data_IF_795256803485
#
_entry.id   IF_795256803485
#
_cell.length_a   1.000
_cell.length_b   1.000
_cell.length_c   1.000
_cell.angle_alpha   90.00
_cell.angle_beta   90.00
_cell.angle_gamma   90.00
#
_symmetry.space_group_name_H-M   'P 1'
#
loop_
_entity.id
_entity.type
_entity.pdbx_description
1 polymer ?
#
# COMPACT_ATOMS: atom_id res chain seq x y z
N UNK A 1 3.73 -18.96 85.18
CA UNK A 1 2.63 -19.30 83.92
C UNK A 1 3.50 -18.74 83.40
N UNK A 2 3.72 -19.85 82.21
CA UNK A 2 3.16 -20.87 81.90
C UNK A 2 2.74 -20.19 80.35
N UNK A 3 3.31 -20.92 78.95
CA UNK A 3 3.41 -21.05 77.35
C UNK A 3 3.86 -19.99 76.89
N UNK A 4 4.15 -19.66 75.51
CA UNK A 4 4.77 -20.99 74.79
C UNK A 4 6.01 -20.71 73.62
N UNK A 5 6.64 -21.76 73.83
CA UNK A 5 8.13 -21.93 72.84
C UNK A 5 7.14 -21.65 71.28
N UNK A 6 8.13 -21.36 70.28
CA UNK A 6 7.92 -21.71 69.02
C UNK A 6 9.68 -21.27 68.11
N UNK A 7 10.53 -22.40 67.95
CA UNK A 7 11.56 -22.06 67.53
C UNK A 7 10.94 -21.96 65.83
N UNK A 8 10.79 -20.80 64.92
CA UNK A 8 11.63 -21.16 63.27
C UNK A 8 12.53 -21.42 62.94
N UNK A 9 13.09 -22.69 62.43
CA UNK A 9 14.19 -22.81 61.76
C UNK A 9 13.90 -22.08 60.40
N UNK A 10 14.86 -21.24 60.21
CA UNK A 10 15.35 -20.47 58.58
C UNK A 10 16.29 -22.14 57.87
N UNK A 11 15.55 -22.31 57.10
CA UNK A 11 15.74 -23.30 55.54
C UNK A 11 16.60 -22.38 54.81
N UNK A 12 18.06 -22.15 54.52
CA UNK A 12 18.00 -21.83 53.12
C UNK A 12 17.92 -22.96 52.24
N UNK A 13 16.24 -22.22 51.18
CA UNK A 13 16.52 -22.92 50.06
C UNK A 13 16.99 -22.71 49.21
N UNK A 14 18.31 -22.61 48.86
CA UNK A 14 18.82 -22.34 47.45
C UNK A 14 18.25 -22.52 46.18
N UNK A 15 17.61 -21.53 45.78
CA UNK A 15 17.11 -21.63 44.22
C UNK A 15 17.96 -21.71 43.14
N UNK A 16 18.35 -23.18 43.00
CA UNK A 16 19.10 -23.06 41.66
C UNK A 16 18.36 -22.27 40.28
N UNK A 17 19.32 -21.21 39.83
CA UNK A 17 18.67 -20.70 38.42
C UNK A 17 19.45 -21.26 37.34
N UNK A 18 18.64 -22.36 37.04
CA UNK A 18 18.73 -22.71 35.93
C UNK A 18 19.18 -22.18 34.59
N UNK A 19 19.90 -21.27 33.87
CA UNK A 19 20.03 -20.57 32.74
C UNK A 19 19.82 -21.88 32.14
N UNK A 20 18.87 -21.73 31.20
CA UNK A 20 18.49 -22.64 29.86
C UNK A 20 19.56 -21.85 28.88
N UNK A 21 20.37 -22.14 28.58
CA UNK A 21 21.30 -22.18 27.02
C UNK A 21 19.91 -22.69 26.52
N UNK A 22 19.45 -22.03 25.48
CA UNK A 22 18.64 -22.19 24.25
C UNK A 22 20.09 -22.78 23.60
N UNK A 23 20.34 -23.87 23.02
CA UNK A 23 21.57 -24.29 22.15
C UNK A 23 20.97 -24.00 20.59
N UNK A 24 21.53 -22.66 20.34
CA UNK A 24 21.49 -22.20 19.32
C UNK A 24 21.84 -23.50 17.84
N UNK A 25 20.58 -23.72 17.39
CA UNK A 25 20.40 -24.64 16.27
C UNK A 25 21.59 -24.66 15.16
N UNK A 26 22.45 -25.35 14.58
CA UNK A 26 23.41 -25.08 13.49
C UNK A 26 22.12 -24.09 12.12
N UNK A 27 23.25 -23.25 11.93
CA UNK A 27 22.62 -22.57 11.27
C UNK A 27 22.71 -23.67 10.04
N UNK A 28 21.21 -23.98 9.38
CA UNK A 28 21.51 -24.41 7.82
C UNK A 28 22.45 -24.32 6.95
N UNK A 29 23.11 -25.37 6.01
CA UNK A 29 24.19 -24.25 5.44
C UNK A 29 23.53 -23.63 4.22
N UNK A 30 23.83 -21.91 4.23
CA UNK A 30 23.57 -21.50 3.11
C UNK A 30 22.95 -21.81 1.72
N UNK A 31 21.78 -22.19 1.56
CA UNK A 31 20.92 -22.25 0.35
C UNK A 31 21.63 -21.10 -0.78
N UNK A 32 22.01 -21.44 -1.66
CA UNK A 32 21.84 -20.42 -3.18
C UNK A 32 21.32 -19.54 -3.08
N UNK A 33 21.84 -17.84 -2.54
CA UNK A 33 20.77 -17.04 -2.42
C UNK A 33 19.79 -16.77 -3.72
N UNK A 34 18.59 -16.55 -3.54
CA UNK A 34 17.34 -16.34 -4.56
C UNK A 34 17.51 -16.21 -5.63
N UNK A 35 17.95 -16.35 -6.56
CA UNK A 35 17.78 -15.84 -7.90
C UNK A 35 16.44 -14.82 -8.53
N UNK A 36 16.61 -14.03 -9.39
CA UNK A 36 15.42 -12.97 -9.75
C UNK A 36 15.74 -12.71 -11.47
N UNK A 37 14.72 -13.32 -12.46
CA UNK A 37 14.35 -12.81 -13.48
C UNK A 37 13.76 -11.96 -13.56
N UNK A 38 14.53 -10.16 -13.82
CA UNK A 38 13.61 -8.91 -14.38
C UNK A 38 13.06 -8.81 -15.97
N UNK A 39 12.01 -8.78 -16.05
CA UNK A 39 11.48 -8.50 -17.60
C UNK A 39 10.26 -7.70 -17.68
N UNK A 40 10.03 -6.87 -18.48
CA UNK A 40 9.31 -6.17 -19.37
C UNK A 40 8.57 -6.91 -20.09
N UNK A 41 7.02 -6.49 -19.72
CA UNK A 41 5.99 -6.76 -20.75
C UNK A 41 5.24 -5.84 -21.06
N UNK A 42 4.06 -5.87 -22.48
CA UNK A 42 3.14 -4.76 -22.39
C UNK A 42 2.27 -4.46 -21.72
N UNK A 43 1.81 -3.65 -21.28
CA UNK A 43 0.93 -3.61 -19.67
C UNK A 43 -0.74 -3.05 -20.21
N UNK A 44 -0.52 -2.56 -21.56
CA UNK A 44 -1.65 -2.04 -22.48
C UNK A 44 -2.05 -0.74 -21.75
N UNK A 45 -1.68 -0.16 -20.63
CA UNK A 45 -1.92 1.51 -20.12
C UNK A 45 -0.64 2.76 -21.17
N UNK A 46 -0.85 3.64 -20.70
CA UNK A 46 0.18 4.83 -20.78
C UNK A 46 0.95 5.08 -20.36
N UNK A 47 0.30 5.51 -18.84
CA UNK A 47 1.76 5.61 -17.72
C UNK A 47 0.57 4.60 -16.56
N UNK A 48 1.30 3.61 -16.26
CA UNK A 48 1.48 2.66 -14.85
C UNK A 48 0.93 3.39 -13.75
N UNK A 49 -0.34 3.59 -13.09
CA UNK A 49 -0.33 4.22 -11.94
C UNK A 49 -0.40 2.85 -10.54
N UNK A 50 -1.56 3.05 -9.81
CA UNK A 50 -1.21 1.87 -8.73
C UNK A 50 -2.19 0.64 -9.91
N UNK A 51 -1.97 -0.41 -8.93
CA UNK A 51 -2.15 -2.04 -9.11
C UNK A 51 -2.88 -2.93 -8.46
N UNK A 52 -4.18 -3.79 -8.75
CA UNK A 52 -4.03 -5.28 -7.71
C UNK A 52 -4.46 -5.91 -8.20
N UNK A 53 -3.96 -7.09 -7.80
CA UNK A 53 -4.23 -7.80 -8.00
C UNK A 53 -5.55 -9.13 -7.82
N UNK A 54 -6.32 -9.36 -8.72
CA UNK A 54 -7.50 -10.90 -8.45
C UNK A 54 -6.70 -12.20 -8.60
N UNK A 55 -6.57 -12.82 -6.87
CA UNK A 55 -5.65 -14.06 -7.30
C UNK A 55 -6.70 -15.44 -7.60
N UNK A 56 -7.55 -15.24 -7.61
CA UNK A 56 -8.59 -15.85 -7.61
C UNK A 56 -8.83 -16.52 -9.27
N UNK A 57 -8.92 -14.91 -9.84
CA UNK A 57 -9.02 -14.56 -11.35
C UNK A 57 -8.07 -14.57 -12.09
N UNK A 58 -6.73 -14.77 -11.64
CA UNK A 58 -5.22 -14.31 -12.36
C UNK A 58 -5.69 -13.22 -13.12
N UNK A 59 -6.37 -11.77 -12.22
CA UNK A 59 -6.51 -10.67 -13.14
C UNK A 59 -5.50 -10.03 -12.34
N UNK A 60 -4.66 -8.82 -12.65
CA UNK A 60 -4.09 -7.29 -12.43
C UNK A 60 -4.74 -6.31 -12.94
N UNK A 61 -5.66 -5.45 -12.47
CA UNK A 61 -6.25 -4.57 -12.83
C UNK A 61 -5.38 -2.99 -12.51
N UNK A 62 -4.87 -2.34 -13.66
CA UNK A 62 -3.88 -1.33 -13.54
C UNK A 62 -4.50 0.12 -13.72
N UNK A 63 -4.53 0.93 -12.63
CA UNK A 63 -5.21 2.21 -13.14
C UNK A 63 -4.00 2.85 -14.30
N UNK A 64 -4.83 3.87 -15.46
CA UNK A 64 -3.84 4.09 -16.41
C UNK A 64 -3.51 5.51 -16.42
N UNK A 65 -2.70 6.11 -15.47
CA UNK A 65 -2.66 7.33 -14.78
C UNK A 65 -1.98 7.88 -15.77
N UNK A 66 -2.53 8.34 -17.02
CA UNK A 66 -2.09 8.80 -18.28
C UNK A 66 -2.62 10.90 -18.18
N UNK A 67 -2.15 11.28 -17.45
CA UNK A 67 -3.10 12.61 -17.15
C UNK A 67 -2.73 13.85 -18.31
N UNK A 68 -3.22 15.01 -17.96
CA UNK A 68 -3.01 15.89 -19.09
C UNK A 68 -2.35 16.79 -18.62
N UNK A 69 -1.93 16.73 -17.09
CA UNK A 69 -0.93 17.35 -16.77
C UNK A 69 0.62 16.93 -16.04
N UNK A 70 1.63 17.05 -16.69
CA UNK A 70 2.76 16.50 -16.16
C UNK A 70 3.66 17.59 -14.86
N UNK A 71 4.33 16.76 -14.30
CA UNK A 71 4.98 17.59 -12.94
C UNK A 71 6.81 17.50 -13.61
N UNK A 72 6.92 18.89 -13.98
CA UNK A 72 8.36 19.22 -14.17
C UNK A 72 8.96 20.38 -12.77
N UNK A 73 9.59 19.37 -12.12
CA UNK A 73 9.78 19.93 -10.73
C UNK A 73 8.60 20.11 -10.10
N UNK A 74 8.70 21.27 -9.79
CA UNK A 74 7.03 21.71 -8.66
C UNK A 74 6.45 22.40 -10.00
N UNK A 75 6.01 22.68 -11.52
CA UNK A 75 5.98 22.83 -12.12
C UNK A 75 4.35 22.12 -12.88
N UNK A 76 3.22 22.23 -13.12
CA UNK A 76 2.50 21.58 -13.65
C UNK A 76 2.29 21.76 -15.23
N UNK A 77 2.61 21.48 -16.34
CA UNK A 77 2.94 21.49 -17.69
C UNK A 77 1.83 20.43 -18.22
N UNK A 78 0.94 21.34 -18.91
CA UNK A 78 0.03 20.94 -20.38
C UNK A 78 0.25 19.41 -20.60
N UNK A 79 -0.25 18.05 -20.73
CA UNK A 79 0.53 17.20 -21.53
C UNK A 79 0.02 17.48 -22.85
N UNK A 80 0.05 17.38 -23.82
CA UNK A 80 0.23 17.66 -25.65
C UNK A 80 -0.95 15.90 -25.85
N UNK A 81 -1.11 15.07 -25.54
CA UNK A 81 -1.78 13.97 -25.16
C UNK A 81 -3.12 13.76 -24.97
N UNK A 82 -3.81 13.13 -25.90
CA UNK A 82 -5.36 13.33 -25.78
C UNK A 82 -5.40 12.53 -24.58
N UNK A 83 -5.88 12.57 -22.93
CA UNK A 83 -6.05 11.77 -22.29
C UNK A 83 -7.23 10.90 -22.23
N UNK A 84 -7.36 9.70 -22.30
CA UNK A 84 -8.16 8.41 -22.59
C UNK A 84 -8.22 7.46 -20.94
N UNK A 85 -8.64 7.90 -20.25
CA UNK A 85 -9.10 7.73 -18.57
C UNK A 85 -9.36 6.22 -18.62
N UNK A 86 -8.76 5.32 -18.12
CA UNK A 86 -9.28 3.70 -17.96
C UNK A 86 -8.42 2.81 -17.08
N UNK A 87 -9.29 2.03 -16.84
CA UNK A 87 -8.04 0.83 -15.98
C UNK A 87 -8.39 -0.57 -16.83
N UNK A 88 -6.88 -0.82 -17.21
CA UNK A 88 -6.24 -2.17 -17.70
C UNK A 88 -6.29 -2.73 -17.07
N UNK A 89 -6.97 -4.38 -17.76
CA UNK A 89 -6.64 -6.03 -17.25
C UNK A 89 -5.96 -6.73 -17.81
N UNK A 90 -4.94 -6.98 -17.13
CA UNK A 90 -4.27 -7.96 -17.46
C UNK A 90 -4.31 -9.45 -16.94
N UNK A 91 -3.48 -10.27 -18.00
CA UNK A 91 -3.89 -11.90 -17.61
C UNK A 91 -2.37 -12.00 -17.04
N UNK A 92 -2.60 -12.61 -15.78
CA UNK A 92 -1.10 -13.39 -14.80
C UNK A 92 -0.73 -13.85 -15.50
N UNK A 93 -1.58 -15.20 -15.98
CA UNK A 93 -1.48 -16.66 -16.66
C UNK A 93 -0.60 -16.42 -18.41
N UNK A 94 -1.62 -15.53 -19.25
CA UNK A 94 -0.75 -15.58 -20.22
C UNK A 94 0.48 -14.12 -20.48
N UNK A 95 0.68 -13.08 -19.29
CA UNK A 95 0.99 -12.52 -19.40
C UNK A 95 1.09 -11.23 -20.27
N UNK A 96 -0.30 -10.85 -20.54
CA UNK A 96 -1.18 -10.16 -21.38
C UNK A 96 -2.34 -9.24 -21.07
N UNK A 97 -2.11 -8.09 -21.32
CA UNK A 97 -3.34 -6.64 -21.68
C UNK A 97 -4.37 -7.81 -22.07
N UNK A 98 -5.74 -8.37 -21.52
CA UNK A 98 -7.03 -8.57 -22.08
C UNK A 98 -8.40 -8.47 -22.37
N UNK A 99 -8.19 -6.73 -22.18
CA UNK A 99 -9.19 -5.68 -22.02
C UNK A 99 -8.89 -4.23 -21.17
N UNK A 100 -9.65 -3.41 -21.69
CA UNK A 100 -9.85 -2.34 -21.47
C UNK A 100 -11.24 -1.75 -20.67
N UNK A 101 -11.14 -1.41 -19.37
CA UNK A 101 -12.29 -0.32 -18.87
C UNK A 101 -12.24 1.06 -18.96
N UNK A 102 -13.40 1.41 -19.46
CA UNK A 102 -13.19 2.64 -20.56
C UNK A 102 -14.08 3.82 -19.59
N UNK A 103 -12.91 4.72 -18.86
CA UNK A 103 -13.66 5.93 -17.56
C UNK A 103 -14.09 7.19 -18.36
N UNK A 104 -13.09 7.52 -19.82
CA UNK A 104 -13.99 8.49 -20.78
C UNK A 104 -14.92 9.14 -20.09
N UNK A 105 -16.16 8.67 -19.98
CA UNK A 105 -17.47 9.30 -20.20
C UNK A 105 -17.92 9.90 -18.27
N UNK A 106 -17.24 10.29 -17.57
CA UNK A 106 -17.02 10.41 -16.24
C UNK A 106 -17.12 12.25 -16.26
N UNK A 107 -17.91 12.91 -15.87
CA UNK A 107 -17.41 13.96 -15.48
C UNK A 107 -16.28 15.14 -15.27
N UNK A 108 -16.00 15.93 -15.51
CA UNK A 108 -14.49 16.17 -14.96
C UNK A 108 -14.28 16.36 -13.55
N UNK A 109 -13.67 17.47 -12.96
CA UNK A 109 -13.10 17.36 -11.68
C UNK A 109 -12.64 18.90 -11.69
N UNK A 110 -12.08 19.34 -10.43
CA UNK A 110 -11.37 20.23 -10.34
C UNK A 110 -9.76 20.27 -9.79
N UNK A 111 -8.92 20.16 -9.95
CA UNK A 111 -7.92 20.19 -9.88
C UNK A 111 -7.25 21.37 -8.68
N UNK A 112 -6.77 21.36 -7.79
CA UNK A 112 -6.36 22.13 -6.57
C UNK A 112 -4.86 22.57 -6.76
N UNK A 113 -4.55 23.98 -7.17
CA UNK A 113 -3.16 24.10 -7.12
C UNK A 113 -3.25 25.12 -6.07
N UNK A 114 -2.32 24.72 -4.63
CA UNK A 114 -2.20 25.24 -3.46
C UNK A 114 -3.28 25.61 -3.24
N UNK A 115 -4.57 26.18 -2.43
CA UNK A 115 -5.19 26.55 -1.83
C UNK A 115 -6.69 26.92 -2.79
N UNK A 116 -6.46 26.99 -3.90
CA UNK A 116 -7.46 27.72 -5.13
C UNK A 116 -7.53 26.63 -5.56
N UNK A 117 -9.13 26.52 -6.07
CA UNK A 117 -9.84 25.72 -7.11
C UNK A 117 -9.63 26.04 -8.09
N UNK A 118 -8.41 25.97 -9.55
CA UNK A 118 -8.29 26.27 -10.66
C UNK A 118 -8.25 25.84 -11.99
N UNK A 119 -8.12 24.66 -12.07
CA UNK A 119 -8.50 24.13 -12.83
C UNK A 119 -9.25 22.82 -13.43
N UNK A 120 -10.14 22.66 -14.13
CA UNK A 120 -10.81 21.43 -14.90
C UNK A 120 -10.34 20.56 -15.38
N UNK A 121 -9.79 19.52 -14.68
CA UNK A 121 -9.62 18.48 -15.30
C UNK A 121 -10.36 16.78 -15.48
N UNK A 122 -9.81 16.07 -16.53
CA UNK A 122 -10.96 14.78 -16.26
C UNK A 122 -10.01 13.78 -14.93
N UNK A 123 -11.28 12.60 -14.96
CA UNK A 123 -11.03 11.86 -13.63
C UNK A 123 -10.32 11.02 -14.28
N UNK A 124 -8.77 11.09 -14.00
CA UNK A 124 -7.83 9.86 -14.19
C UNK A 124 -7.26 9.22 -12.78
N UNK A 125 -7.85 7.91 -13.32
CA UNK A 125 -7.36 6.92 -12.09
C UNK A 125 -5.58 7.10 -11.74
N UNK A 126 -5.49 7.24 -10.24
CA UNK A 126 -4.21 6.93 -9.93
C UNK A 126 -4.36 5.82 -9.05
N UNK A 127 -4.78 5.66 -7.79
CA UNK A 127 -5.05 5.13 -6.60
C UNK A 127 -6.08 3.65 -7.14
N UNK A 128 -5.99 2.77 -6.65
CA UNK A 128 -7.05 1.67 -7.14
C UNK A 128 -6.90 0.33 -5.72
N UNK A 129 -8.20 0.29 -5.93
CA UNK A 129 -8.56 -1.22 -4.59
C UNK A 129 -9.09 -2.25 -5.30
N UNK A 130 -9.35 -3.09 -4.99
CA UNK A 130 -10.63 -4.19 -5.13
C UNK A 130 -11.28 -5.07 -4.47
N UNK A 131 -12.51 -5.35 -4.10
CA UNK A 131 -12.94 -5.94 -3.28
C UNK A 131 -13.35 -7.49 -4.14
N UNK A 132 -12.41 -8.41 -4.13
CA UNK A 132 -12.61 -9.87 -4.92
C UNK A 132 -13.23 -10.22 -4.99
N UNK A 133 -14.52 -10.88 -3.65
CA UNK A 133 -15.45 -11.35 -3.38
C UNK A 133 -16.77 -10.75 -3.79
N UNK A 134 -16.97 -9.51 -3.74
CA UNK A 134 -18.08 -9.03 -4.50
C UNK A 134 -17.62 -7.79 -5.84
N UNK A 135 -16.77 -8.63 -6.67
CA UNK A 135 -16.34 -8.35 -8.23
C UNK A 135 -16.06 -6.85 -8.12
N UNK A 136 -16.10 -5.70 -7.22
CA UNK A 136 -15.85 -4.55 -7.58
C UNK A 136 -14.18 -3.74 -7.75
N UNK A 137 -14.36 -2.43 -7.99
CA UNK A 137 -12.83 -1.33 -8.44
C UNK A 137 -13.51 -0.73 -7.70
N UNK A 138 -12.39 0.09 -6.74
CA UNK A 138 -12.59 1.37 -6.74
C UNK A 138 -11.38 2.03 -7.38
N UNK A 139 -11.42 3.46 -7.85
CA UNK A 139 -9.81 3.97 -8.35
C UNK A 139 -10.42 5.53 -7.78
N UNK A 140 -9.34 6.40 -7.38
CA UNK A 140 -9.25 7.61 -6.73
C UNK A 140 -8.57 8.19 -7.89
N UNK A 141 -9.43 9.24 -8.24
CA UNK A 141 -8.87 10.31 -9.32
C UNK A 141 -8.62 11.46 -8.69
N UNK A 142 -7.43 11.31 -8.24
CA UNK A 142 -6.36 12.21 -7.42
C UNK A 142 -6.65 13.83 -7.67
N UNK A 143 -6.56 14.18 -8.77
CA UNK A 143 -6.25 15.53 -9.17
C UNK A 143 -7.79 16.22 -9.52
N UNK A 144 -8.76 15.37 -9.89
CA UNK A 144 -10.32 15.62 -10.64
C UNK A 144 -10.76 15.36 -9.12
N UNK A 145 -10.14 15.26 -8.06
CA UNK A 145 -11.23 15.23 -6.63
C UNK A 145 -12.23 14.24 -6.33
N UNK A 146 -12.19 13.14 -6.91
CA UNK A 146 -13.19 12.24 -6.92
C UNK A 146 -13.27 10.56 -6.65
N UNK A 147 -14.09 9.56 -6.55
CA UNK A 147 -13.80 8.48 -6.69
C UNK A 147 -14.77 8.14 -7.61
N UNK A 148 -14.54 6.44 -8.42
CA UNK A 148 -14.96 5.92 -9.48
C UNK A 148 -15.13 4.63 -8.90
N UNK A 149 -16.29 4.09 -8.56
CA UNK A 149 -16.80 2.35 -8.20
C UNK A 149 -17.57 1.86 -8.94
N UNK A 150 -16.93 0.39 -9.54
CA UNK A 150 -17.28 -0.17 -10.86
C UNK A 150 -17.17 -1.81 -10.58
N UNK A 151 -18.17 -2.31 -11.51
CA UNK A 151 -17.34 -3.99 -11.75
C UNK A 151 -16.38 -4.46 -12.28
N UNK A 152 -15.64 -5.10 -11.93
CA UNK A 152 -14.58 -5.91 -12.36
C UNK A 152 -14.39 -6.28 -14.05
N UNK A 153 -15.94 -7.06 -14.18
CA UNK A 153 -15.78 -7.43 -16.02
C UNK A 153 -16.92 -5.84 -16.63
N UNK A 154 -16.48 -4.84 -16.07
CA UNK A 154 -17.61 -3.62 -17.05
C UNK A 154 -16.82 -2.94 -17.95
N UNK A 155 -17.13 -3.03 -18.71
CA UNK A 155 -16.32 -2.16 -20.49
C UNK A 155 -16.47 -1.13 -20.36
N UNK A 156 -17.50 -0.17 -19.83
CA UNK A 156 -17.37 1.06 -20.00
C UNK A 156 -17.90 1.34 -18.51
N UNK A 157 -17.30 2.57 -17.47
CA UNK A 157 -18.44 3.00 -17.03
C UNK A 157 -18.32 4.64 -16.94
N UNK A 158 -19.80 5.09 -16.53
CA UNK A 158 -20.57 6.28 -17.01
C UNK A 158 -20.36 7.09 -15.54
N UNK A 159 -21.18 8.75 -16.06
CA UNK A 159 -21.16 9.23 -14.68
C UNK A 159 -21.65 8.41 -13.23
N UNK A 160 -23.15 7.80 -13.27
CA UNK A 160 -23.37 7.71 -12.27
C UNK A 160 -22.72 6.67 -11.20
N UNK A 161 -21.63 6.41 -11.50
CA UNK A 161 -20.31 5.39 -10.86
C UNK A 161 -19.48 6.54 -10.26
N UNK A 162 -19.55 7.98 -10.61
CA UNK A 162 -18.36 8.98 -9.86
C UNK A 162 -18.95 9.30 -8.36
N UNK A 163 -18.59 9.42 -7.49
CA UNK A 163 -18.45 9.98 -6.40
C UNK A 163 -17.43 11.76 -6.66
N UNK A 164 -18.28 12.60 -6.40
CA UNK A 164 -17.08 13.58 -6.18
C UNK A 164 -16.62 14.09 -4.58
N UNK A 165 -15.59 14.24 -4.66
CA UNK A 165 -14.74 14.92 -3.37
C UNK A 165 -14.50 16.23 -3.09
N UNK A 166 -14.88 17.02 -3.48
CA UNK A 166 -14.16 18.97 -3.64
C UNK A 166 -13.32 18.49 -2.79
N UNK A 167 -11.82 19.44 -2.92
CA UNK A 167 -10.90 19.78 -1.89
C UNK A 167 -10.21 18.40 -1.02
N UNK A 168 -10.64 17.59 -1.85
CA UNK A 168 -9.94 16.45 -0.76
C UNK A 168 -8.99 15.62 -1.53
N UNK A 169 -8.16 15.73 -2.66
CA UNK A 169 -7.09 14.77 -3.13
C UNK A 169 -7.00 13.64 -2.68
N UNK A 170 -8.14 12.65 -3.38
CA UNK A 170 -8.08 11.20 -3.02
C UNK A 170 -6.64 10.39 -3.43
N UNK A 171 -5.85 9.61 -2.57
CA UNK A 171 -4.66 9.26 -2.52
C UNK A 171 -4.71 7.74 -2.73
N UNK A 172 -4.58 6.84 -1.52
CA UNK A 172 -4.65 5.37 -1.54
C UNK A 172 -5.81 5.17 -1.72
N UNK A 173 -6.00 4.04 -1.63
CA UNK A 173 -7.75 3.25 -1.29
C UNK A 173 -7.08 1.63 -0.99
N UNK A 174 -7.81 1.15 0.15
CA UNK A 174 -7.81 -0.31 0.52
C UNK A 174 -9.23 -1.38 0.24
N UNK A 175 -9.24 -1.88 0.16
CA UNK A 175 -10.43 -2.95 0.51
C UNK A 175 -10.72 -3.55 1.77
N UNK A 176 -11.74 -3.51 2.45
CA UNK A 176 -12.02 -5.02 3.75
C UNK A 176 -12.91 -5.37 2.79
N UNK A 177 -12.58 -6.41 1.77
CA UNK A 177 -13.84 -7.94 1.17
C UNK A 177 -14.44 -8.70 2.26
N UNK A 178 -13.84 -8.14 3.06
CA UNK A 178 -14.75 -9.27 4.18
C UNK A 178 -16.31 -8.43 4.89
N UNK A 179 -15.78 -7.12 4.56
CA UNK A 179 -17.18 -5.80 5.00
C UNK A 179 -17.61 -6.03 4.43
N UNK A 180 -17.20 -5.85 2.63
CA UNK A 180 -17.24 -5.33 1.96
C UNK A 180 -17.40 -3.46 1.66
N UNK A 181 -16.34 -3.06 2.38
CA UNK A 181 -16.08 -1.46 2.44
C UNK A 181 -15.22 -1.04 1.64
N UNK A 182 -14.92 -0.16 1.07
CA UNK A 182 -13.17 0.65 0.68
C UNK A 182 -13.07 1.68 1.58
N UNK A 183 -11.59 2.17 2.15
CA UNK A 183 -11.35 3.10 2.99
C UNK A 183 -10.44 4.28 1.66
N UNK A 184 -10.91 5.29 2.05
CA UNK A 184 -10.10 6.24 0.51
C UNK A 184 -9.35 7.09 1.69
N UNK A 185 -7.90 7.32 1.64
CA UNK A 185 -7.60 8.42 2.28
C UNK A 185 -7.63 9.74 1.64
N UNK A 186 -8.16 10.66 2.21
CA UNK A 186 -8.82 12.04 1.53
C UNK A 186 -7.24 13.42 2.07
N UNK A 187 -6.18 13.38 1.77
CA UNK A 187 -5.52 13.83 2.00
C UNK A 187 -5.57 15.37 1.95
N UNK A 188 -6.25 16.02 1.41
CA UNK A 188 -6.47 17.56 1.54
C UNK A 188 -7.59 18.05 2.01
N UNK A 189 -8.47 16.78 3.17
CA UNK A 189 -9.26 16.67 3.74
C UNK A 189 -9.43 16.23 5.29
N UNK A 190 -8.05 15.99 5.59
CA UNK A 190 -7.46 15.63 6.76
C UNK A 190 -8.19 14.28 7.15
N UNK A 191 -8.72 13.46 6.20
CA UNK A 191 -9.95 12.17 6.79
C UNK A 191 -9.92 11.04 5.71
N UNK A 192 -10.30 9.89 5.93
CA UNK A 192 -10.48 8.68 5.64
C UNK A 192 -11.96 8.43 5.00
N UNK A 193 -12.06 8.74 4.13
CA UNK A 193 -13.97 7.97 3.70
C UNK A 193 -13.48 6.41 3.47
N UNK A 194 -15.48 6.47 3.80
CA UNK A 194 -15.20 5.07 3.78
C UNK A 194 -16.82 4.83 2.54
N UNK A 195 -16.95 3.98 1.66
CA UNK A 195 -17.86 3.58 0.87
C UNK A 195 -18.13 2.34 0.94
N UNK A 196 -19.49 1.87 0.73
CA UNK A 196 -19.81 0.62 0.68
C UNK A 196 -19.12 -0.11 -0.89
N UNK A 197 -19.00 -1.16 -1.04
CA UNK A 197 -18.54 -2.11 -2.61
C UNK A 197 -19.20 -1.51 -3.77
N UNK A 198 -20.37 -1.06 -3.23
CA UNK A 198 -21.06 -0.70 -4.47
C UNK A 198 -21.03 0.73 -4.71
N UNK A 199 -19.84 1.54 -3.89
CA UNK A 199 -19.70 2.41 -4.02
C UNK A 199 -20.63 3.78 -3.16
N UNK A 200 -21.25 3.60 -2.31
CA UNK A 200 -21.93 4.50 -1.67
C UNK A 200 -21.43 5.20 -0.35
N UNK A 201 -21.59 6.54 0.10
CA UNK A 201 -20.38 6.88 1.23
C UNK A 201 -21.35 6.01 2.36
N UNK A 202 -20.18 5.54 3.07
CA UNK A 202 -20.64 5.32 4.76
C UNK A 202 -20.39 6.26 5.58
N UNK A 203 -19.58 7.05 5.54
CA UNK A 203 -19.10 7.70 6.80
C UNK A 203 -17.89 8.06 6.42
N UNK A 204 -17.39 8.76 7.47
CA UNK A 204 -15.72 9.49 7.31
C UNK A 204 -15.45 9.12 8.86
N UNK A 205 -13.69 9.34 8.40
CA UNK A 205 -13.18 8.62 9.85
C UNK A 205 -12.38 10.01 9.93
N UNK A 206 -12.16 10.93 10.75
CA UNK A 206 -11.79 12.15 11.41
C UNK A 206 -10.56 11.77 12.53
N UNK A 207 -9.81 13.04 12.64
CA UNK A 207 -8.42 13.27 13.46
C UNK A 207 -7.40 12.82 12.83
N UNK A 208 -7.26 12.92 11.72
CA UNK A 208 -6.29 12.44 10.75
C UNK A 208 -5.74 13.60 10.10
N UNK A 209 -4.43 13.85 9.44
CA UNK A 209 -3.69 14.71 8.85
C UNK A 209 -2.85 14.54 7.76
N UNK A 210 -3.48 15.02 6.56
CA UNK A 210 -2.90 14.66 5.66
C UNK A 210 -2.95 12.94 4.72
N UNK A 211 -4.10 12.68 5.12
CA UNK A 211 -4.46 11.35 4.83
C UNK A 211 -4.11 10.72 3.97
N UNK A 212 -2.87 9.82 3.27
CA UNK A 212 -2.80 9.07 2.64
C UNK A 212 -3.16 7.73 2.00
N UNK A 213 -1.89 6.41 1.73
CA UNK A 213 -1.54 5.50 1.39
C UNK A 213 -2.07 4.39 3.25
N UNK A 214 -2.95 3.68 3.37
CA UNK A 214 -4.07 3.04 3.93
C UNK A 214 -3.77 1.17 3.34
N UNK A 215 -3.49 0.59 4.76
CA UNK A 215 -3.84 -0.78 4.38
C UNK A 215 -4.33 -1.20 6.02
N UNK A 216 -5.11 -2.38 5.48
CA UNK A 216 -6.29 -3.18 6.46
C UNK A 216 -5.49 -4.56 6.90
N UNK A 217 -5.73 -4.12 8.49
CA UNK A 217 -5.74 -5.80 9.28
C UNK A 217 -7.25 -6.47 9.91
N UNK A 218 -7.49 -7.18 9.01
CA UNK A 218 -8.81 -7.58 9.15
C UNK A 218 -8.85 -8.35 10.18
N UNK A 219 -7.61 -9.07 10.84
CA UNK A 219 -8.23 -9.83 11.94
C UNK A 219 -7.55 -9.32 13.16
N UNK A 220 -7.28 -7.96 13.23
CA UNK A 220 -7.40 -7.21 14.19
C UNK A 220 -8.32 -5.95 14.05
N UNK A 221 -8.86 -5.62 13.30
CA UNK A 221 -10.38 -5.00 12.66
C UNK A 221 -9.51 -3.54 12.82
N UNK A 222 -8.37 -3.58 12.23
CA UNK A 222 -7.38 -2.09 12.22
C UNK A 222 -7.15 -1.56 10.78
N UNK A 223 -7.28 0.08 10.85
CA UNK A 223 -6.70 -0.07 9.75
C UNK A 223 -5.53 1.10 9.55
N UNK A 224 -4.45 1.00 9.47
CA UNK A 224 -3.26 1.83 8.80
C UNK A 224 -3.30 3.24 8.46
N UNK A 225 -3.41 4.31 8.66
CA UNK A 225 -3.24 4.91 7.59
C UNK A 225 -1.99 6.27 7.96
N UNK A 226 -1.23 6.02 6.61
CA UNK A 226 0.30 6.77 6.28
C UNK A 226 -0.36 8.55 6.06
N UNK A 227 0.73 9.04 6.81
CA UNK A 227 0.18 10.74 6.65
C UNK A 227 1.35 11.29 5.32
N UNK A 228 0.69 11.91 4.63
CA UNK A 228 1.72 12.63 3.28
C UNK A 228 1.79 14.06 3.38
N UNK A 229 2.40 14.68 4.37
CA UNK A 229 2.61 16.07 4.83
C UNK A 229 4.10 16.68 3.57
N UNK A 230 3.79 17.09 2.56
CA UNK A 230 4.67 16.89 1.26
C UNK A 230 4.62 18.71 1.31
N UNK A 231 4.03 19.89 2.12
CA UNK A 231 4.46 20.97 2.58
C UNK A 231 5.11 21.17 3.97
N UNK A 232 4.99 21.10 5.07
CA UNK A 232 6.10 21.48 6.17
C UNK A 232 6.69 19.72 6.30
N UNK A 233 6.33 18.81 6.17
CA UNK A 233 7.32 17.58 6.09
C UNK A 233 7.50 17.44 7.70
N UNK A 234 7.30 17.95 8.57
CA UNK A 234 6.66 18.17 10.09
C UNK A 234 6.59 17.21 11.26
N UNK A 235 5.26 16.19 10.75
CA UNK A 235 4.39 15.68 11.50
C UNK A 235 4.06 14.58 11.20
N UNK A 236 5.29 13.23 11.15
CA UNK A 236 5.32 11.80 10.11
C UNK A 236 4.43 11.11 11.25
N UNK A 237 3.07 10.37 11.10
CA UNK A 237 3.03 9.23 11.76
C UNK A 237 2.50 8.22 10.85
N UNK A 238 2.12 7.15 11.53
CA UNK A 238 1.30 6.11 11.04
C UNK A 238 -0.24 5.99 11.99
N UNK A 239 -1.28 6.27 11.23
CA UNK A 239 -2.36 6.59 12.38
C UNK A 239 -3.44 5.45 12.05
N UNK A 240 -3.25 4.55 13.82
CA UNK A 240 -4.30 3.08 14.03
C UNK A 240 -5.22 3.64 14.70
N UNK A 241 -6.38 2.98 13.58
CA UNK A 241 -8.23 3.71 13.38
C UNK A 241 -8.52 2.00 14.00
N UNK A 242 -9.66 2.07 14.98
CA UNK A 242 -10.61 0.86 14.99
C UNK A 242 -11.50 0.94 14.29
N UNK A 243 -11.31 -0.04 13.29
CA UNK A 243 -12.45 -0.61 12.68
C UNK A 243 -13.70 -0.37 13.20
N UNK A 244 -13.90 -0.84 14.36
CA UNK A 244 -15.38 -1.05 15.01
C UNK A 244 -16.18 0.03 15.45
N UNK A 245 -14.73 1.25 16.20
CA UNK A 245 -15.44 2.48 16.03
C UNK A 245 -15.39 3.42 15.53
N UNK A 246 -14.63 3.14 14.27
CA UNK A 246 -14.19 4.05 13.57
C UNK A 246 -13.62 5.05 14.09
N UNK A 247 -12.80 5.21 15.09
CA UNK A 247 -11.80 6.19 15.51
C UNK A 247 -10.46 5.26 15.50
N UNK A 248 -9.33 6.78 15.77
CA UNK A 248 -8.40 7.28 15.76
C UNK A 248 -8.19 6.28 17.15
N UNK A 249 -7.27 5.50 17.50
CA UNK A 249 -6.57 4.74 18.78
C UNK A 249 -5.24 5.22 19.32
N UNK A 250 -4.37 5.21 17.81
CA UNK A 250 -3.00 6.03 18.24
C UNK A 250 -2.39 6.64 17.11
N UNK A 251 -1.54 7.38 17.01
CA UNK A 251 -0.42 8.11 15.97
C UNK A 251 0.46 8.21 16.52
N UNK A 252 1.07 6.91 15.53
CA UNK A 252 2.59 5.83 15.81
C UNK A 252 3.84 6.90 15.12
N UNK A 253 4.73 7.94 15.63
CA UNK A 253 5.53 8.92 15.43
C UNK A 253 6.41 8.05 14.30
N UNK A 254 6.49 8.46 12.64
CA UNK A 254 7.78 7.88 12.32
C UNK A 254 8.51 9.13 12.00
N UNK A 255 9.90 8.81 11.50
CA UNK A 255 11.03 9.62 11.31
C UNK A 255 10.57 9.98 9.93
N UNK A 256 9.30 9.86 8.93
CA UNK A 256 8.98 10.33 7.71
C UNK A 256 8.04 9.76 7.51
N UNK A 257 7.15 11.20 6.60
CA UNK A 257 5.69 10.25 5.61
C UNK A 257 6.29 9.03 4.93
N UNK A 258 4.82 8.00 5.33
CA UNK A 258 5.17 6.37 5.82
C UNK A 258 3.91 6.06 5.03
N UNK A 259 3.94 5.26 3.80
CA UNK A 259 3.09 4.08 3.57
C UNK A 259 3.05 2.86 4.11
N UNK A 260 2.13 2.54 4.87
CA UNK A 260 1.69 1.18 5.68
C UNK A 260 1.45 -0.19 4.55
N UNK A 261 1.99 -1.22 4.65
CA UNK A 261 1.58 -2.29 4.09
C UNK A 261 1.68 -3.52 5.40
N UNK A 262 0.40 -3.94 5.58
CA UNK A 262 0.24 -4.94 7.01
C UNK A 262 1.01 -5.98 6.27
N UNK A 263 1.67 -7.16 6.58
CA UNK A 263 2.71 -8.03 6.49
C UNK A 263 1.38 -9.15 6.86
N UNK A 264 0.52 -10.07 6.01
CA UNK A 264 -0.55 -10.93 6.27
C UNK A 264 -0.77 -12.06 7.16
N UNK A 265 1.00 -12.50 7.00
CA UNK A 265 1.83 -13.60 7.95
C UNK A 265 1.29 -12.90 10.04
N UNK A 266 2.45 -11.63 9.63
CA UNK A 266 2.42 -11.47 11.49
C UNK A 266 1.67 -10.67 11.98
N UNK A 267 0.69 -9.85 11.03
CA UNK A 267 0.31 -8.36 11.40
C UNK A 267 1.28 -7.35 11.85
N UNK A 268 2.63 -7.85 11.21
CA UNK A 268 3.77 -6.30 11.55
C UNK A 268 3.22 -5.59 10.40
N UNK A 269 3.38 -4.29 10.73
CA UNK A 269 3.14 -3.03 9.24
C UNK A 269 4.17 -2.23 9.05
N UNK A 270 4.60 -2.82 7.50
CA UNK A 270 5.77 -1.99 7.32
C UNK A 270 5.50 -0.94 6.36
N UNK A 271 5.96 0.47 6.94
CA UNK A 271 5.84 1.58 6.67
C UNK A 271 6.77 1.95 5.95
N UNK A 272 6.79 1.88 4.62
CA UNK A 272 8.07 2.81 3.91
C UNK A 272 7.78 4.18 3.40
N UNK A 273 8.76 4.50 3.31
CA UNK A 273 9.39 6.12 3.44
C UNK A 273 10.11 6.21 1.72
N UNK A 274 9.10 6.75 1.01
CA UNK A 274 9.99 7.59 -0.03
C UNK A 274 10.93 8.24 0.05
N UNK A 275 10.99 9.08 0.66
CA UNK A 275 11.82 10.31 1.07
C UNK A 275 13.17 10.13 1.53
N UNK A 276 13.34 9.29 2.27
CA UNK A 276 14.39 9.12 3.20
C UNK A 276 14.96 7.55 3.13
N UNK A 277 14.51 7.00 1.98
CA UNK A 277 14.90 5.28 1.63
C UNK A 277 14.45 4.85 2.98
N UNK A 278 13.98 4.77 3.91
CA UNK A 278 13.86 3.76 4.93
C UNK A 278 12.15 3.10 4.87
N UNK A 279 12.27 1.93 5.91
CA UNK A 279 10.75 1.52 6.03
C UNK A 279 11.33 1.01 7.84
N UNK A 280 10.02 1.56 8.23
CA UNK A 280 9.69 1.52 9.81
C UNK A 280 8.73 0.12 9.72
N UNK A 281 9.26 -0.48 10.88
CA UNK A 281 8.35 -1.92 11.20
C UNK A 281 7.88 -1.88 12.70
N UNK A 282 6.24 -1.39 13.01
CA UNK A 282 5.69 -1.38 13.78
C UNK A 282 5.30 -2.98 13.87
N UNK A 283 5.21 -3.13 15.22
CA UNK A 283 4.58 -4.20 16.05
C UNK A 283 2.90 -3.54 16.14
N UNK A 284 1.72 -4.78 16.00
CA UNK A 284 0.52 -4.46 15.97
C UNK A 284 0.00 -4.33 17.51
N UNK A 285 0.90 -5.67 18.57
CA UNK A 285 0.58 -5.46 19.55
C UNK A 285 0.92 -4.19 20.89
N UNK A 286 2.08 -3.55 20.81
CA UNK A 286 2.38 -2.45 21.68
C UNK A 286 2.28 -1.35 20.85
N UNK A 287 2.01 -0.68 19.34
CA UNK A 287 1.80 -0.35 18.46
C UNK A 287 3.18 1.23 18.48
N UNK A 288 4.28 0.29 18.52
CA UNK A 288 5.05 1.06 18.54
C UNK A 288 6.42 0.79 17.48
N UNK A 289 6.63 1.92 16.43
CA UNK A 289 7.78 1.23 15.57
C UNK A 289 9.24 0.48 16.68
N UNK A 290 9.44 -0.95 16.23
CA UNK A 290 10.49 -2.22 16.98
C UNK A 290 12.00 -2.07 15.95
N UNK A 291 11.47 -1.54 14.53
CA UNK A 291 12.68 -1.55 13.44
C UNK A 291 12.55 -0.79 12.79
N UNK A 292 14.04 -0.17 12.17
CA UNK A 292 14.15 0.58 11.14
C UNK A 292 14.93 0.37 9.88
N UNK A 293 14.65 -0.17 9.10
CA UNK A 293 15.23 -0.67 8.04
C UNK A 293 15.91 0.57 6.87
N UNK A 294 16.81 0.49 6.76
CA UNK A 294 17.98 1.66 5.70
C UNK A 294 17.78 0.57 4.27
N UNK A 295 17.16 1.10 3.53
CA UNK A 295 16.82 0.38 2.12
C UNK A 295 18.69 0.51 1.21
N UNK A 296 18.62 1.56 1.45
CA UNK A 296 19.59 2.69 0.23
C UNK A 296 19.07 2.71 -1.07
N UNK A 297 17.36 3.18 -1.16
CA UNK A 297 17.04 3.02 -2.33
C UNK A 297 15.97 4.22 -1.86
N UNK A 298 14.28 4.04 -2.79
CA UNK A 298 13.35 4.58 -2.47
C UNK A 298 12.25 4.21 -2.74
N UNK A 299 12.12 3.28 -0.78
CA UNK A 299 10.93 2.87 -1.00
C UNK A 299 9.33 3.15 -1.34
N UNK A 300 8.60 3.00 -1.92
CA UNK A 300 7.49 3.72 -2.25
C UNK A 300 6.19 2.67 -1.85
N UNK A 301 6.23 1.20 -2.42
CA UNK A 301 4.91 0.69 -2.06
C UNK A 301 5.61 -0.46 -1.97
N UNK A 302 4.95 -1.28 -1.09
CA UNK A 302 5.38 -2.73 -0.56
C UNK A 302 4.16 -3.87 -1.43
N UNK A 303 4.85 -4.78 -1.47
CA UNK A 303 4.33 -6.29 -1.39
C UNK A 303 5.04 -7.35 -0.54
N UNK A 304 3.74 -7.99 -0.05
CA UNK A 304 4.54 -9.41 0.65
C UNK A 304 4.20 -10.51 -0.30
N UNK A 305 5.39 -11.87 -0.38
CA UNK A 305 5.14 -12.87 -0.84
C UNK A 305 4.57 -13.81 0.22
N UNK A 306 3.61 -14.02 1.12
CA UNK A 306 3.30 -14.36 1.82
C UNK A 306 4.15 -16.29 2.46
N UNK A 307 4.04 -16.55 1.74
CA UNK A 307 4.43 -18.19 1.39
C UNK A 307 5.82 -18.49 1.50
N UNK A 308 6.30 -17.55 0.82
CA UNK A 308 7.99 -17.29 1.07
C UNK A 308 8.68 -16.62 1.61
N UNK A 309 7.80 -16.02 2.74
CA UNK A 309 8.27 -14.84 3.46
C UNK A 309 9.19 -13.88 2.87
N UNK A 310 8.93 -13.25 1.84
CA UNK A 310 9.81 -11.76 1.14
C UNK A 310 8.87 -10.35 1.12
N UNK A 311 9.48 -9.35 1.33
CA UNK A 311 8.68 -8.41 1.06
C UNK A 311 9.11 -7.67 -0.32
N UNK A 312 8.71 -7.32 -1.18
CA UNK A 312 9.16 -6.61 -2.31
C UNK A 312 8.49 -4.52 -2.29
N UNK A 313 9.79 -3.88 -2.38
CA UNK A 313 9.19 -2.40 -2.92
C UNK A 313 10.05 -2.37 -3.88
N UNK A 314 9.02 -1.05 -4.61
CA UNK A 314 9.10 -0.30 -5.67
C UNK A 314 9.97 0.60 -5.26
N UNK A 315 11.01 1.12 -6.14
CA UNK A 315 12.02 2.45 -5.93
C UNK A 315 12.02 3.26 -7.62
N UNK A 316 10.91 4.14 -7.17
CA UNK A 316 10.61 4.88 -8.60
C UNK A 316 11.66 5.01 -8.95
N UNK A 317 12.26 6.56 -8.00
CA UNK A 317 12.99 7.06 -8.66
C UNK A 317 14.68 6.54 -9.09
N UNK A 318 14.80 5.19 -8.16
CA UNK A 318 16.07 4.32 -8.55
C UNK A 318 16.17 3.33 -9.52
N UNK A 319 14.64 3.36 -10.05
CA UNK A 319 14.21 2.22 -11.20
C UNK A 319 14.55 0.79 -10.50
N UNK A 320 14.71 0.68 -9.58
CA UNK A 320 15.26 -0.96 -8.87
C UNK A 320 13.57 -1.57 -7.78
N UNK A 321 13.67 -2.69 -7.87
CA UNK A 321 12.86 -3.45 -6.95
C UNK A 321 13.88 -3.92 -5.84
N UNK A 322 13.64 -3.49 -4.46
CA UNK A 322 13.93 -4.26 -3.40
C UNK A 322 13.29 -5.34 -3.12
N UNK A 323 13.79 -6.41 -2.65
CA UNK A 323 13.76 -7.63 -1.97
C UNK A 323 14.21 -7.46 -0.67
N UNK A 324 13.93 -8.19 0.48
CA UNK A 324 13.67 -8.46 2.04
C UNK A 324 13.14 -9.63 2.21
N UNK A 325 13.82 -10.27 2.85
CA UNK A 325 13.48 -10.80 3.74
C UNK A 325 12.40 -10.30 5.29
N UNK A 326 10.96 -11.21 4.65
CA UNK A 326 9.59 -10.46 6.02
C UNK A 326 10.10 -10.76 7.21
N UNK A 327 10.95 -11.57 7.79
CA UNK A 327 11.10 -11.73 8.84
C UNK A 327 12.12 -11.32 9.73
N UNK A 328 12.81 -11.27 9.22
CA UNK A 328 14.68 -10.73 9.64
C UNK A 328 14.79 -9.23 9.02
N UNK A 329 13.94 -8.65 7.71
CA UNK A 329 14.04 -7.40 6.88
C UNK A 329 15.67 -7.07 6.73
N UNK A 330 16.16 -7.96 6.47
CA UNK A 330 17.49 -8.19 5.80
C UNK A 330 17.26 -8.23 3.85
N UNK A 331 18.07 -7.18 3.34
CA UNK A 331 17.75 -6.94 2.18
C UNK A 331 18.50 -8.30 1.29
N UNK A 332 17.95 -8.65 1.04
CA UNK A 332 17.79 -10.38 0.01
C UNK A 332 18.73 -9.86 -1.31
N UNK A 333 17.96 -8.79 -2.40
CA UNK A 333 18.85 -8.15 -3.48
C UNK A 333 18.02 -6.72 -3.55
N UNK A 334 18.62 -6.07 -4.59
CA UNK A 334 18.63 -4.75 -5.26
C UNK A 334 18.06 -5.36 -6.93
N UNK A 335 17.04 -5.02 -7.57
CA UNK A 335 17.09 -5.87 -8.82
C UNK A 335 17.19 -4.32 -9.59
N UNK A 336 18.09 -3.86 -10.58
CA UNK A 336 17.62 -3.23 -11.73
C UNK A 336 16.61 -3.70 -12.68
N UNK A 337 16.04 -2.42 -12.68
CA UNK A 337 14.35 -2.76 -13.86
C UNK A 337 14.46 -1.99 -14.86
N UNK A 338 14.98 -1.02 -14.69
CA UNK A 338 15.64 0.05 -16.40
C UNK A 338 14.74 0.45 -16.43
N UNK A 339 13.68 0.88 -15.63
CA UNK A 339 12.32 1.77 -15.77
C UNK A 339 12.04 2.15 -14.19
N UNK A 340 11.02 3.42 -14.22
CA UNK A 340 10.57 3.95 -13.14
C UNK A 340 9.36 3.06 -12.30
N UNK A 341 9.63 2.00 -11.59
CA UNK A 341 8.34 1.34 -10.97
C UNK A 341 7.88 2.11 -9.96
N UNK A 342 6.60 2.29 -9.97
CA UNK A 342 5.58 3.09 -9.38
C UNK A 342 4.99 2.41 -8.29
N UNK A 343 4.45 1.17 -8.19
CA UNK A 343 3.62 0.23 -7.63
C UNK A 343 4.12 -1.31 -7.67
N UNK A 344 3.98 -2.08 -7.05
CA UNK A 344 4.19 -3.57 -7.00
C UNK A 344 3.20 -4.54 -6.58
N UNK A 345 2.86 -5.75 -6.83
CA UNK A 345 2.14 -6.51 -6.36
C UNK A 345 2.69 -7.72 -6.93
N UNK A 346 2.37 -9.10 -5.88
CA UNK A 346 2.87 -10.75 -6.14
C UNK A 346 1.72 -11.53 -5.87
N UNK A 347 1.75 -12.11 -7.02
CA UNK A 347 0.98 -13.61 -7.41
C UNK A 347 1.19 -14.37 -6.52
N UNK A 348 0.32 -14.60 -5.70
CA UNK A 348 1.01 -15.75 -3.84
C UNK A 348 1.12 -17.22 -4.61
N UNK A 349 0.69 -17.60 -5.42
CA UNK A 349 0.61 -19.08 -6.18
C UNK A 349 1.95 -18.93 -6.36
N UNK A 350 2.14 -18.24 -7.63
CA UNK A 350 3.35 -18.42 -8.00
C UNK A 350 4.99 -17.49 -7.62
N UNK A 351 4.82 -16.58 -6.72
CA UNK A 351 5.55 -16.03 -6.41
C UNK A 351 6.18 -14.83 -7.41
N UNK A 352 5.58 -14.77 -8.63
CA UNK A 352 5.92 -13.69 -9.83
C UNK A 352 5.20 -12.37 -8.94
N UNK A 353 6.33 -11.53 -9.28
CA UNK A 353 6.01 -10.05 -8.92
C UNK A 353 5.45 -9.29 -10.03
N UNK A 354 4.71 -8.33 -10.38
CA UNK A 354 4.32 -7.06 -11.08
C UNK A 354 4.43 -6.25 -10.70
N UNK A 355 5.38 -5.09 -11.59
CA UNK A 355 5.21 -3.59 -11.03
C UNK A 355 4.73 -2.70 -12.54
N UNK A 356 4.10 -1.71 -11.60
CA UNK A 356 3.72 -0.74 -13.02
C UNK A 356 5.17 0.32 -12.97
N UNK A 357 5.25 0.56 -14.48
CA UNK A 357 6.34 1.40 -15.02
C UNK A 357 5.25 2.70 -15.70
N UNK A 358 5.77 3.69 -14.87
CA UNK A 358 5.62 4.96 -14.82
C UNK A 358 6.01 5.57 -16.18
N UNK A 359 4.76 6.04 -17.22
CA UNK A 359 5.53 6.46 -18.52
C UNK A 359 6.02 5.41 -19.37
N UNK A 360 5.83 4.35 -19.61
CA UNK A 360 6.08 3.65 -20.42
C UNK A 360 5.25 2.44 -20.93
N UNK A 361 4.30 2.50 -20.73
CA UNK A 361 2.97 1.14 -21.17
C UNK A 361 3.34 -0.05 -20.71
N UNK A 362 4.50 -0.06 -19.80
CA UNK A 362 4.97 -1.72 -19.29
C UNK A 362 5.02 -1.79 -18.23
N UNK A 363 4.73 -3.20 -17.55
CA UNK A 363 4.80 -3.85 -16.16
C UNK A 363 6.22 -4.39 -16.20
N UNK A 364 7.04 -4.10 -15.40
CA UNK A 364 7.94 -5.05 -14.85
C UNK A 364 7.60 -6.52 -14.26
N UNK A 365 7.79 -7.79 -14.87
CA UNK A 365 7.77 -8.83 -14.55
C UNK A 365 8.93 -9.60 -13.54
N UNK A 366 9.15 -9.49 -12.33
CA UNK A 366 10.27 -10.52 -11.49
C UNK A 366 10.16 -11.84 -11.46
N UNK A 367 10.78 -12.66 -11.65
CA UNK A 367 10.46 -14.39 -11.42
C UNK A 367 11.22 -14.73 -10.83
N UNK A 368 11.04 -15.30 -9.37
CA UNK A 368 12.03 -15.92 -8.47
C UNK A 368 12.32 -16.88 -9.56
N UNK A 369 13.75 -17.46 -9.63
CA UNK A 369 14.01 -18.76 -9.99
C UNK A 369 14.19 -19.90 -8.75
#
# INVERSE_FOLDING_TARGET
MDRRLLRSSLTAAAVAVTASTALLSPIAPAGAAPRFAVSSVPAGVASGGELALDQGRNRLFIADNNDSLRTRGSDFIPSPDPVRPKVEVFDTTTNRPVRSIDLANQPGGMMMIGGAELIPVKQVPDGLAIDSRRGRVLVTNAHASGITVFGMDDKRVGPGNLTSLPKSHPMGAVADPATGRFYVGLNGADKVAVFSSAGRHIGDIGNLYKASFLDVDAGRNRLYVGNADYEAKKNNFVAVVDLRTGRVIKKIPTPSNSRPKVDPTTGRVWAASFDTGKISIIDPASLRVVRTIDTKTSPSKIAFDAGRRLAYTANLQKKTITVLNADSGAIVATLPTGAAVHTVVVDQKTGIVYGSQHISGKLTVVRPS
#
